data_IF_474463812192
#
_entry.id   IF_474463812192
#
_cell.length_a   1.000
_cell.length_b   1.000
_cell.length_c   1.000
_cell.angle_alpha   90.00
_cell.angle_beta   90.00
_cell.angle_gamma   90.00
#
_symmetry.space_group_name_H-M   'P 1'
#
loop_
_entity.id
_entity.type
_entity.pdbx_description
1 polymer ?
#
# COMPACT_ATOMS: atom_id res chain seq x y z
N UNK A 1 0.42 6.99 22.54
CA UNK A 1 0.69 6.36 22.00
C UNK A 1 0.11 5.03 22.21
N UNK A 2 -1.04 4.27 22.17
CA UNK A 2 -1.91 2.86 23.02
C UNK A 2 -1.72 1.48 22.37
N UNK A 3 -1.31 0.75 23.61
CA UNK A 3 -0.88 -0.74 23.63
C UNK A 3 -1.18 -1.50 22.75
N UNK A 4 -3.06 -0.79 22.04
CA UNK A 4 -3.80 -1.68 20.80
C UNK A 4 -3.15 -1.51 19.71
N UNK A 5 -2.49 -0.13 19.07
CA UNK A 5 -2.20 0.26 17.80
C UNK A 5 -1.02 -0.29 17.76
N UNK A 6 0.42 0.05 18.75
CA UNK A 6 1.53 -0.85 18.69
C UNK A 6 1.39 -2.16 18.96
N UNK A 7 0.82 -2.44 19.38
CA UNK A 7 0.77 -4.26 19.83
C UNK A 7 -0.14 -5.36 19.39
N UNK A 8 -1.34 -4.57 19.06
CA UNK A 8 -2.35 -5.61 18.88
C UNK A 8 -2.76 -5.77 17.45
N UNK A 9 -2.96 -4.07 17.05
CA UNK A 9 -3.46 -3.80 15.47
C UNK A 9 -2.80 -4.41 14.60
N UNK A 10 -1.43 -4.56 14.89
CA UNK A 10 -0.40 -4.86 13.24
C UNK A 10 -0.70 -6.51 13.54
N UNK A 11 -0.95 -7.18 14.40
CA UNK A 11 -1.30 -8.66 14.60
C UNK A 11 -2.52 -9.18 13.74
N UNK A 12 -3.30 -8.19 14.29
CA UNK A 12 -5.00 -8.46 13.68
C UNK A 12 -4.79 -8.06 11.78
N UNK A 13 -4.11 -6.90 11.86
CA UNK A 13 -4.08 -6.62 10.15
C UNK A 13 -3.49 -7.68 9.12
N UNK A 14 -2.41 -8.41 9.78
CA UNK A 14 -1.72 -9.18 9.18
C UNK A 14 -2.42 -10.27 9.08
N UNK A 15 -2.90 -10.62 10.27
CA UNK A 15 -3.91 -11.76 9.99
C UNK A 15 -5.40 -11.68 9.11
N UNK A 16 -5.61 -10.46 8.79
CA UNK A 16 -6.48 -10.03 7.90
C UNK A 16 -6.17 -9.66 6.60
N UNK A 17 -5.11 -9.57 6.26
CA UNK A 17 -4.38 -9.40 5.23
C UNK A 17 -3.75 -10.59 4.60
N UNK A 18 -3.75 -11.18 5.20
CA UNK A 18 -3.05 -12.79 4.78
C UNK A 18 -4.36 -13.53 3.98
N UNK A 19 -5.64 -13.10 3.93
CA UNK A 19 -6.61 -14.02 3.11
C UNK A 19 -6.08 -14.31 1.66
N UNK A 20 -6.55 -15.60 1.46
CA UNK A 20 -6.38 -16.44 0.17
C UNK A 20 -6.94 -15.26 -0.84
N UNK A 21 -7.86 -14.59 -0.63
CA UNK A 21 -8.86 -13.70 -1.18
C UNK A 21 -7.98 -12.56 -1.96
N UNK A 22 -6.69 -11.91 -0.96
CA UNK A 22 -5.93 -10.88 -1.23
C UNK A 22 -5.19 -11.30 -1.66
N UNK A 23 -4.16 -12.53 -1.91
CA UNK A 23 -3.15 -13.45 -2.43
C UNK A 23 -2.87 -12.56 -3.79
N UNK A 24 -4.27 -13.06 -4.63
CA UNK A 24 -4.17 -12.81 -5.93
C UNK A 24 -4.29 -11.22 -5.84
N UNK A 25 -4.79 -10.19 -5.44
CA UNK A 25 -4.44 -8.99 -5.63
C UNK A 25 -2.87 -8.40 -5.37
N UNK A 26 -2.09 -8.65 -4.43
CA UNK A 26 -0.71 -8.93 -3.75
C UNK A 26 -0.31 -9.58 -5.43
N UNK A 27 0.17 -10.63 -5.58
CA UNK A 27 0.75 -11.04 -6.75
C UNK A 27 0.04 -10.19 -7.82
N UNK A 28 -1.00 -9.92 -8.20
CA UNK A 28 -1.31 -8.83 -9.52
C UNK A 28 -0.64 -7.27 -9.40
N UNK A 29 -0.79 -6.64 -8.05
CA UNK A 29 0.09 -5.71 -7.79
C UNK A 29 1.46 -5.78 -8.10
N UNK A 30 1.84 -6.52 -7.54
CA UNK A 30 3.49 -6.63 -7.50
C UNK A 30 4.18 -6.83 -9.13
N UNK A 31 3.41 -7.82 -9.88
CA UNK A 31 3.32 -7.58 -11.16
C UNK A 31 4.06 -6.62 -11.66
N UNK A 32 5.22 -6.87 -12.34
CA UNK A 32 5.82 -6.12 -13.45
C UNK A 32 6.72 -4.81 -12.70
N UNK A 33 6.84 -5.44 -11.19
CA UNK A 33 7.96 -4.26 -10.41
C UNK A 33 9.39 -4.93 -10.73
N UNK A 34 10.29 -4.41 -11.22
CA UNK A 34 11.55 -4.00 -11.30
C UNK A 34 12.76 -3.28 -10.54
N UNK A 35 14.11 -3.34 -10.63
CA UNK A 35 15.11 -2.62 -10.02
C UNK A 35 15.04 -2.69 -9.00
N UNK A 36 14.79 -1.10 -8.53
CA UNK A 36 15.53 -0.95 -6.94
C UNK A 36 13.69 -0.10 -6.41
N UNK A 37 12.78 -1.16 -5.96
CA UNK A 37 11.73 -0.62 -5.64
C UNK A 37 11.52 -0.02 -3.75
N UNK A 38 11.02 1.34 -3.93
CA UNK A 38 10.56 1.83 -2.91
C UNK A 38 8.87 0.95 -2.07
N UNK A 39 8.64 0.07 -1.35
CA UNK A 39 7.58 0.43 -0.73
C UNK A 39 7.26 0.74 0.69
N UNK A 40 6.37 1.84 0.43
CA UNK A 40 5.32 2.55 1.34
C UNK A 40 4.09 1.81 2.46
N UNK A 41 4.21 1.57 3.49
CA UNK A 41 3.38 0.87 4.46
C UNK A 41 3.78 -0.31 4.21
N UNK A 42 4.81 -0.92 4.24
CA UNK A 42 5.36 -2.32 4.30
C UNK A 42 4.77 -3.20 5.07
N UNK A 43 4.44 -3.05 6.17
CA UNK A 43 3.69 -3.86 7.21
C UNK A 43 4.38 -5.24 7.68
N UNK A 44 3.78 -5.99 7.74
CA UNK A 44 4.43 -7.24 7.90
C UNK A 44 5.18 -7.82 7.09
N UNK A 45 5.31 -7.38 5.81
CA UNK A 45 6.16 -8.19 4.77
C UNK A 45 5.36 -8.87 3.70
N UNK A 46 3.83 -8.38 3.67
CA UNK A 46 2.71 -9.78 2.97
C UNK A 46 3.57 -9.49 1.66
N UNK A 47 3.68 -8.70 1.18
CA UNK A 47 3.81 -8.49 -0.60
C UNK A 47 5.81 -9.61 -0.91
N UNK A 48 6.38 -9.57 -0.08
CA UNK A 48 7.73 -10.44 -0.18
C UNK A 48 7.54 -11.64 -0.88
N UNK A 49 6.59 -12.50 -0.81
CA UNK A 49 6.53 -13.72 -1.50
C UNK A 49 5.94 -13.93 -2.85
N UNK A 50 5.46 -12.36 -3.10
CA UNK A 50 5.27 -11.53 -4.70
C UNK A 50 5.96 -10.84 -5.60
N UNK A 51 7.46 -10.58 -4.44
CA UNK A 51 8.12 -9.76 -5.70
C UNK A 51 8.95 -10.40 -6.69
N UNK A 52 8.63 -10.30 -8.05
CA UNK A 52 9.16 -10.72 -8.92
C UNK A 52 10.69 -10.79 -8.82
N UNK A 53 11.52 -11.67 -10.07
CA UNK A 53 13.12 -12.29 -9.70
C UNK A 53 13.46 -10.86 -10.33
N UNK A 54 12.67 -9.90 -11.15
CA UNK A 54 13.26 -8.94 -11.93
C UNK A 54 13.65 -7.45 -10.95
N UNK A 55 13.56 -7.61 -9.36
CA UNK A 55 13.16 -6.83 -8.26
C UNK A 55 14.53 -7.08 -7.88
N UNK A 56 15.55 -5.90 -7.92
CA UNK A 56 16.95 -6.15 -7.32
C UNK A 56 16.75 -5.87 -6.28
N UNK A 57 16.06 -5.20 -5.37
CA UNK A 57 16.04 -4.56 -3.76
C UNK A 57 14.83 -3.82 -3.36
N UNK A 58 14.39 -4.25 -2.34
CA UNK A 58 12.95 -3.54 -1.74
C UNK A 58 13.09 -2.27 -0.62
N UNK A 59 13.63 -0.91 -0.76
CA UNK A 59 13.56 -0.11 0.26
C UNK A 59 12.09 -0.07 0.95
N UNK A 60 12.47 -0.50 2.08
CA UNK A 60 11.07 -0.76 3.11
C UNK A 60 11.28 0.72 3.63
N UNK A 61 9.52 1.67 3.81
CA UNK A 61 8.90 2.42 4.94
C UNK A 61 8.21 1.79 5.67
N UNK A 62 8.33 1.73 6.86
CA UNK A 62 7.31 1.40 7.75
C UNK A 62 7.43 1.70 9.47
N UNK A 63 6.66 2.70 10.03
CA UNK A 63 6.38 2.86 11.77
C UNK A 63 6.59 2.14 12.42
N UNK A 64 5.31 0.95 12.33
CA UNK A 64 5.18 0.22 13.00
C UNK A 64 6.11 -0.81 13.55
N UNK A 65 7.20 -1.00 14.80
CA UNK A 65 7.81 -1.77 15.16
C UNK A 65 7.51 -3.22 15.54
N UNK A 66 6.07 -3.06 15.45
CA UNK A 66 5.71 -4.81 15.40
C UNK A 66 5.66 -5.64 14.23
N UNK A 67 4.90 -4.62 13.22
CA UNK A 67 4.76 -5.27 11.71
C UNK A 67 5.99 -5.52 11.50
N UNK A 68 7.42 -4.67 11.40
CA UNK A 68 8.65 -4.41 11.08
C UNK A 68 9.47 -5.97 11.84
N UNK A 69 9.12 -6.25 12.89
CA UNK A 69 8.93 -7.35 13.85
C UNK A 69 8.65 -8.80 12.45
N UNK A 70 7.41 -8.43 12.90
CA UNK A 70 6.70 -9.48 11.45
C UNK A 70 7.60 -10.02 10.28
N UNK A 71 7.50 -8.98 9.73
CA UNK A 71 8.21 -8.85 8.16
C UNK A 71 9.54 -9.08 8.32
N UNK A 72 10.43 -9.65 9.29
CA UNK A 72 12.02 -9.63 9.63
C UNK A 72 11.70 -11.37 8.89
N UNK A 73 10.99 -12.01 9.66
CA UNK A 73 10.97 -13.46 9.38
C UNK A 73 10.79 -13.53 7.26
N UNK A 74 9.79 -13.38 7.17
CA UNK A 74 9.51 -12.77 5.84
C UNK A 74 10.63 -12.47 4.50
N UNK A 75 11.11 -11.31 5.33
CA UNK A 75 12.20 -10.64 4.26
C UNK A 75 13.70 -11.55 4.42
N UNK A 76 13.60 -12.49 5.95
CA UNK A 76 14.77 -13.07 5.70
C UNK A 76 15.07 -14.34 5.01
N UNK A 77 13.32 -14.31 4.69
CA UNK A 77 13.18 -16.29 3.59
C UNK A 77 12.73 -15.41 2.32
N UNK A 78 12.71 -14.50 1.95
CA UNK A 78 12.48 -14.21 0.53
C UNK A 78 13.26 -14.08 -0.47
N UNK A 79 13.60 -14.16 -1.54
CA UNK A 79 14.41 -14.14 -2.90
C UNK A 79 14.74 -12.55 -2.90
N UNK A 80 14.27 -11.92 -2.90
CA UNK A 80 14.35 -9.96 -3.21
C UNK A 80 15.10 -9.57 -1.42
N UNK A 81 16.48 -9.12 -1.75
CA UNK A 81 16.80 -8.14 -0.49
C UNK A 81 15.88 -6.97 -0.20
N UNK A 82 15.40 -7.22 1.34
CA UNK A 82 14.59 -6.17 1.72
C UNK A 82 15.42 -5.02 2.86
N UNK A 83 15.56 -3.52 2.65
CA UNK A 83 16.58 -2.89 3.43
C UNK A 83 15.30 -1.49 4.01
N UNK A 84 15.23 -1.82 5.23
CA UNK A 84 14.61 -0.33 5.76
C UNK A 84 15.06 0.44 6.31
N UNK A 85 14.26 1.59 5.61
CA UNK A 85 14.94 3.11 5.21
C UNK A 85 14.44 4.23 5.81
N UNK A 86 13.25 3.95 6.22
CA UNK A 86 12.14 5.30 7.14
C UNK A 86 11.41 4.63 7.71
N UNK A 87 10.94 5.53 8.71
CA UNK A 87 9.33 5.00 9.24
C UNK A 87 7.97 5.89 8.96
N UNK A 88 8.74 7.19 7.95
CA UNK A 88 7.55 7.88 7.42
C UNK A 88 7.45 8.22 5.80
N UNK A 89 6.53 8.01 5.10
CA UNK A 89 6.27 7.68 3.46
C UNK A 89 5.91 9.20 3.38
N UNK A 90 5.82 10.23 3.87
CA UNK A 90 5.50 11.41 3.70
C UNK A 90 6.76 11.95 3.47
N UNK A 91 8.08 11.68 3.89
CA UNK A 91 9.63 12.23 4.25
C UNK A 91 10.53 10.82 4.10
N UNK A 92 10.35 10.44 2.72
CA UNK A 92 11.01 9.18 2.40
C UNK A 92 12.80 9.40 1.92
N UNK A 93 13.77 9.32 2.99
CA UNK A 93 15.11 9.75 3.04
C UNK A 93 16.02 8.96 1.72
N UNK A 94 15.43 9.18 0.65
CA UNK A 94 16.26 8.88 -0.36
C UNK A 94 16.54 10.08 -1.32
N UNK A 95 17.40 10.10 -2.23
CA UNK A 95 17.65 10.96 -3.02
C UNK A 95 16.39 10.87 -4.10
N UNK A 96 16.36 12.56 -4.98
CA UNK A 96 15.59 12.02 -6.25
C UNK A 96 15.73 11.22 -6.84
N UNK A 97 14.51 11.05 -7.77
CA UNK A 97 15.34 10.08 -9.10
C UNK A 97 15.83 8.47 -8.64
N UNK A 98 15.74 7.83 -7.75
CA UNK A 98 16.97 7.26 -7.19
C UNK A 98 15.84 5.30 -7.01
N UNK A 99 14.78 5.44 -7.30
CA UNK A 99 13.65 4.09 -7.61
C UNK A 99 13.41 4.41 -8.46
N UNK A 100 13.15 3.22 -9.45
CA UNK A 100 12.75 2.63 -10.58
C UNK A 100 11.05 2.25 -10.56
N UNK A 101 10.47 1.78 -9.26
CA UNK A 101 9.34 1.83 -9.01
C UNK A 101 9.14 1.93 -7.32
N UNK A 102 8.06 2.38 -7.29
CA UNK A 102 6.94 2.54 -5.96
C UNK A 102 5.85 1.47 -5.49
N UNK A 103 5.56 1.00 -4.35
CA UNK A 103 4.85 0.13 -4.10
C UNK A 103 3.71 0.76 -2.89
N UNK A 104 2.96 0.72 -3.17
CA UNK A 104 1.88 0.77 -1.97
C UNK A 104 0.64 -0.56 -1.74
N UNK A 105 0.52 -0.93 -0.76
CA UNK A 105 -0.35 -1.94 -0.55
C UNK A 105 -1.21 -1.36 1.27
N UNK A 106 -2.42 -1.42 0.91
CA UNK A 106 -3.41 -0.79 2.13
C UNK A 106 -2.69 0.42 2.34
N UNK A 107 -2.32 1.20 2.22
CA UNK A 107 -1.38 2.34 2.52
C UNK A 107 -2.21 3.82 2.86
N UNK A 108 -2.53 3.93 1.29
CA UNK A 108 -3.01 5.19 0.84
C UNK A 108 -4.54 5.36 1.70
N UNK A 109 -4.85 4.57 1.32
CA UNK A 109 -6.03 4.27 2.63
C UNK A 109 -6.13 5.02 4.26
N UNK A 110 -4.94 4.95 4.81
CA UNK A 110 -4.53 4.63 6.11
C UNK A 110 -4.01 6.01 6.54
N UNK A 111 -2.42 6.66 5.44
CA UNK A 111 -2.17 7.49 5.91
C UNK A 111 -2.82 8.79 6.10
N UNK A 112 -1.69 9.57 6.79
CA UNK A 112 -2.67 10.86 7.19
C UNK A 112 -3.12 11.99 5.92
N UNK A 113 -2.14 12.20 5.42
CA UNK A 113 -1.52 12.84 4.27
C UNK A 113 -1.30 12.35 3.02
N UNK A 114 -2.48 11.66 2.52
CA UNK A 114 -2.02 11.08 0.94
C UNK A 114 -1.06 11.98 0.45
N UNK A 115 -1.51 13.22 0.03
CA UNK A 115 -0.82 13.95 -1.14
C UNK A 115 0.77 14.18 -0.88
N UNK A 116 1.22 14.36 0.43
CA UNK A 116 2.11 14.32 0.97
C UNK A 116 3.26 13.03 0.13
N UNK A 117 2.63 12.22 0.52
CA UNK A 117 3.22 10.74 0.35
C UNK A 117 3.03 10.59 -1.29
N UNK A 118 2.42 11.06 -2.11
CA UNK A 118 2.36 10.92 -3.57
C UNK A 118 2.96 11.46 -3.91
N UNK A 119 3.31 12.68 -3.52
CA UNK A 119 4.43 13.45 -3.31
C UNK A 119 5.77 13.27 -3.59
N UNK A 120 5.95 12.42 -2.28
CA UNK A 120 7.29 11.61 -2.19
C UNK A 120 7.66 11.37 -2.99
N UNK A 121 6.73 9.87 -3.07
CA UNK A 121 7.19 8.89 -4.27
C UNK A 121 7.48 9.70 -5.61
N UNK A 122 6.38 10.53 -6.06
CA UNK A 122 6.91 11.45 -7.49
C UNK A 122 8.46 11.73 -7.08
N UNK A 123 8.60 12.58 -6.56
CA UNK A 123 10.41 13.01 -6.18
C UNK A 123 11.46 11.67 -6.50
N UNK A 124 10.82 10.51 -5.64
CA UNK A 124 11.81 9.81 -5.54
C UNK A 124 12.19 8.37 -6.44
N UNK A 125 10.99 8.68 -6.77
CA UNK A 125 10.92 8.08 -8.84
C UNK A 125 11.39 8.73 -9.40
N UNK A 126 12.19 7.97 -10.41
CA UNK A 126 12.97 8.28 -11.38
C UNK A 126 11.50 8.68 -12.93
N UNK A 127 11.89 9.72 -13.93
CA UNK A 127 11.27 9.60 -15.16
C UNK A 127 10.73 8.54 -15.63
N UNK A 128 9.44 8.33 -15.92
CA UNK A 128 9.19 6.89 -16.96
C UNK A 128 8.55 5.58 -15.20
N UNK A 129 8.92 5.96 -14.26
CA UNK A 129 8.98 4.61 -12.95
C UNK A 129 7.86 4.81 -12.72
N UNK A 130 7.40 3.73 -12.39
CA UNK A 130 6.11 3.41 -12.12
C UNK A 130 5.74 2.92 -11.26
N UNK A 131 4.27 3.52 -10.69
CA UNK A 131 4.09 3.78 -9.29
C UNK A 131 2.47 2.22 -8.66
N UNK A 132 3.03 1.49 -8.27
CA UNK A 132 1.83 0.43 -8.36
C UNK A 132 1.26 0.29 -6.86
N UNK A 133 -0.49 0.59 -7.20
CA UNK A 133 -0.98 0.44 -5.78
C UNK A 133 -2.42 -0.37 -5.49
N UNK A 134 -3.21 -0.67 -4.12
CA UNK A 134 -3.60 -1.26 -3.98
C UNK A 134 -4.45 -1.02 -2.70
N UNK A 135 -5.81 -0.33 -2.74
CA UNK A 135 -6.20 0.29 -1.44
C UNK A 135 -7.68 -0.42 -1.49
N UNK A 136 -8.48 0.24 -0.55
CA UNK A 136 -9.59 0.06 -0.20
C UNK A 136 -10.04 1.39 -1.47
N UNK A 137 -11.20 1.26 -1.79
CA UNK A 137 -12.00 2.15 -2.75
C UNK A 137 -13.48 1.87 -2.50
N UNK A 138 -13.89 3.42 -2.79
CA UNK A 138 -15.77 3.59 -2.26
C UNK A 138 -16.13 2.29 -3.66
N UNK A 139 -17.50 1.65 -2.83
CA UNK A 139 -17.94 0.48 -4.39
C UNK A 139 -18.84 1.14 -4.70
N UNK A 140 -19.05 0.70 -6.14
CA UNK A 140 -20.07 1.39 -7.27
C UNK A 140 -21.57 1.52 -6.69
N UNK A 141 -22.19 0.70 -5.95
CA UNK A 141 -23.45 0.21 -6.17
C UNK A 141 -24.02 1.35 -4.85
N UNK A 142 -25.06 1.92 -4.67
CA UNK A 142 -25.03 2.85 -3.69
C UNK A 142 -25.03 2.28 -2.18
N UNK A 143 -26.11 1.27 -2.29
CA UNK A 143 -26.45 0.64 -0.87
C UNK A 143 -24.90 0.34 -0.15
N UNK A 144 -23.77 -0.29 -0.69
CA UNK A 144 -22.68 -0.76 -0.21
C UNK A 144 -21.79 0.84 -0.03
N UNK A 145 -21.69 1.80 -1.15
CA UNK A 145 -21.18 3.12 -0.60
C UNK A 145 -22.04 3.64 0.62
N UNK A 146 -23.18 3.49 0.85
CA UNK A 146 -23.90 4.01 1.93
C UNK A 146 -23.46 3.26 3.67
N UNK A 147 -23.00 2.05 3.14
CA UNK A 147 -22.75 1.21 4.20
C UNK A 147 -21.06 1.56 4.61
N UNK A 148 -20.28 1.64 3.48
CA UNK A 148 -18.83 2.36 3.84
C UNK A 148 -18.79 3.82 4.19
N UNK A 149 -19.56 4.37 3.74
CA UNK A 149 -19.57 5.87 4.72
C UNK A 149 -19.97 5.91 6.16
N UNK A 150 -21.43 5.08 6.30
CA UNK A 150 -21.84 4.95 8.07
C UNK A 150 -20.57 4.32 8.56
N UNK A 151 -19.80 3.23 8.23
CA UNK A 151 -18.26 2.80 8.88
C UNK A 151 -17.86 3.55 9.29
N UNK A 152 -17.22 4.04 7.93
CA UNK A 152 -15.74 4.66 7.84
C UNK A 152 -15.53 5.50 8.89
N UNK A 153 -16.23 6.33 10.16
CA UNK A 153 -15.69 6.84 10.91
C UNK A 153 -15.51 5.87 12.30
N UNK A 154 -15.63 4.55 12.49
CA UNK A 154 -15.72 3.56 13.63
C UNK A 154 -14.25 2.84 12.79
N UNK A 155 -14.43 2.53 11.23
CA UNK A 155 -12.77 2.27 10.92
C UNK A 155 -11.78 2.79 11.02
N UNK A 156 -11.88 3.84 10.77
CA UNK A 156 -10.89 4.77 11.23
C UNK A 156 -10.05 5.06 12.55
N UNK A 157 -11.10 5.02 13.21
CA UNK A 157 -10.73 4.67 14.79
C UNK A 157 -9.88 3.51 15.15
N UNK A 158 -10.29 2.18 14.91
CA UNK A 158 -10.35 1.11 15.00
C UNK A 158 -9.03 0.57 14.15
N UNK A 159 -9.08 1.02 12.83
CA UNK A 159 -7.63 0.59 11.80
C UNK A 159 -6.67 1.47 11.88
N UNK A 160 -6.65 1.95 12.70
CA UNK A 160 -5.30 3.66 12.49
C UNK A 160 -5.94 4.38 11.37
N UNK A 161 -6.67 5.13 10.79
CA UNK A 161 -6.80 6.06 10.33
C UNK A 161 -7.24 5.19 9.06
N UNK A 162 -7.58 3.68 8.63
CA UNK A 162 -7.83 3.72 7.40
C UNK A 162 -9.52 3.86 7.11
N UNK A 163 -9.35 4.26 5.89
CA UNK A 163 -10.64 5.07 5.08
C UNK A 163 -11.06 4.32 4.33
N UNK A 164 -12.55 3.71 4.50
CA UNK A 164 -13.16 2.85 3.09
C UNK A 164 -13.80 3.72 2.28
N UNK A 165 -13.33 5.01 1.84
CA UNK A 165 -14.18 5.37 0.99
C UNK A 165 -13.53 6.60 0.07
N UNK A 166 -12.25 6.37 0.48
CA UNK A 166 -10.84 7.45 -0.11
C UNK A 166 -10.77 6.78 -1.63
N UNK A 167 -10.62 7.64 -2.23
CA UNK A 167 -10.73 7.79 -3.90
C UNK A 167 -9.39 7.39 -4.36
N UNK A 168 -8.99 6.28 -4.52
CA UNK A 168 -7.76 6.39 -4.41
C UNK A 168 -7.03 6.86 -6.14
N UNK A 169 -7.64 6.67 -7.35
CA UNK A 169 -7.56 7.01 -8.71
C UNK A 169 -7.51 8.09 -8.60
N UNK A 170 -8.45 8.95 -8.02
CA UNK A 170 -8.12 10.55 -8.35
C UNK A 170 -7.02 10.80 -7.64
N UNK A 171 -6.63 10.18 -6.02
CA UNK A 171 -5.22 10.79 -5.31
C UNK A 171 -4.30 11.14 -6.11
N UNK A 172 -4.09 9.76 -6.91
CA UNK A 172 -3.12 9.49 -8.19
C UNK A 172 -2.81 10.59 -8.82
N UNK A 173 -4.03 10.33 -9.66
CA UNK A 173 -4.09 11.86 -10.52
C UNK A 173 -4.17 13.11 -10.27
N UNK A 174 -4.52 13.33 -9.25
CA UNK A 174 -4.17 14.74 -8.72
C UNK A 174 -2.69 15.16 -8.09
N UNK A 175 -2.11 14.48 -7.74
CA UNK A 175 -0.55 14.33 -7.74
C UNK A 175 0.31 14.10 -9.22
N UNK A 176 -0.51 14.29 -9.96
CA UNK A 176 0.14 14.38 -11.31
C UNK A 176 1.06 12.63 -12.18
N UNK A 177 -0.05 11.69 -11.49
CA UNK A 177 0.68 10.75 -11.86
C UNK A 177 -0.17 10.02 -12.70
N UNK A 178 0.31 9.34 -13.97
CA UNK A 178 -0.65 9.21 -15.01
C UNK A 178 -1.04 7.39 -14.95
N UNK A 179 -2.23 7.59 -15.18
CA UNK A 179 -2.96 5.53 -14.72
C UNK A 179 -2.48 5.08 -16.00
N UNK A 180 -2.05 4.16 -16.01
CA UNK A 180 -2.17 3.23 -17.42
C UNK A 180 -2.76 2.07 -16.84
N UNK A 181 -3.06 1.74 -16.02
CA UNK A 181 -4.08 0.45 -15.77
C UNK A 181 -4.52 0.53 -14.46
N UNK A 182 -5.76 0.43 -14.50
CA UNK A 182 -6.33 0.01 -12.89
C UNK A 182 -7.75 -1.37 -13.18
N UNK A 183 -7.51 -1.96 -11.97
CA UNK A 183 -8.97 -2.52 -11.51
C UNK A 183 -9.26 -2.20 -10.27
N UNK A 184 -10.83 -2.26 -10.40
CA UNK A 184 -11.56 -2.44 -9.31
C UNK A 184 -12.39 -3.81 -8.74
N UNK A 185 -13.00 -3.99 -8.28
CA UNK A 185 -13.50 -5.23 -7.79
C UNK A 185 -13.54 -5.65 -6.17
N UNK A 186 -14.29 -6.68 -6.32
CA UNK A 186 -14.58 -7.10 -4.86
C UNK A 186 -13.64 -8.48 -4.72
N UNK A 187 -12.85 -8.86 -3.32
CA UNK A 187 -12.19 -9.70 -2.81
C UNK A 187 -13.74 -10.42 -1.77
N UNK A 188 -12.96 -11.67 -1.54
CA UNK A 188 -13.88 -12.34 -0.23
C UNK A 188 -14.18 -11.61 0.63
N UNK A 189 -15.16 -11.47 1.19
CA UNK A 189 -14.93 -10.60 2.37
C UNK A 189 -16.93 -9.74 2.64
N UNK A 190 -17.25 -9.37 3.79
CA UNK A 190 -18.68 -8.31 3.57
C UNK A 190 -17.93 -6.86 2.82
N UNK A 191 -19.07 -6.77 1.79
CA UNK A 191 -19.39 -5.93 0.69
C UNK A 191 -18.59 -4.43 1.04
N UNK A 192 -18.91 -4.16 2.44
CA UNK A 192 -18.59 -2.62 3.05
C UNK A 192 -17.05 -2.62 2.76
N UNK A 193 -16.07 -3.67 2.86
CA UNK A 193 -14.68 -3.89 3.39
C UNK A 193 -13.77 -4.58 2.48
N UNK A 194 -14.06 -5.36 1.69
CA UNK A 194 -13.97 -6.28 0.49
C UNK A 194 -13.21 -5.19 -1.02
N UNK A 195 -14.28 -4.31 -1.03
CA UNK A 195 -13.93 -3.25 -2.78
C UNK A 195 -12.34 -2.73 -2.54
N UNK A 196 -12.32 -2.86 -3.78
CA UNK A 196 -10.23 -2.77 -3.53
C UNK A 196 -10.56 -1.63 -5.27
N UNK A 197 -9.70 -0.82 -5.54
CA UNK A 197 -9.06 -0.10 -6.23
C UNK A 197 -7.27 -0.71 -6.22
N UNK A 198 -7.10 -1.27 -7.33
CA UNK A 198 -5.36 -1.47 -7.31
C UNK A 198 -4.83 -0.90 -9.40
N UNK A 199 -3.70 -0.57 -9.27
CA UNK A 199 -3.86 0.27 -10.33
C UNK A 199 -1.82 0.24 -10.54
N UNK A 200 -1.87 0.79 -11.29
CA UNK A 200 -0.31 1.14 -12.07
C UNK A 200 -0.54 2.51 -12.70
N UNK A 201 -0.01 3.32 -12.34
CA UNK A 201 0.71 4.57 -12.73
C UNK A 201 2.14 5.18 -12.68
N UNK A 202 2.36 5.95 -13.67
CA UNK A 202 3.83 6.37 -14.36
C UNK A 202 3.73 7.78 -13.66
N UNK A 203 5.59 8.07 -13.51
CA UNK A 203 5.94 9.05 -12.92
C UNK A 203 6.04 10.01 -14.41
N UNK A 204 5.21 10.89 -15.12
CA UNK A 204 5.66 11.70 -16.43
C UNK A 204 5.71 12.88 -15.30
N UNK A 205 6.97 13.73 -15.92
CA UNK A 205 7.57 14.29 -15.40
C UNK A 205 6.63 16.13 -16.08
#
# INVERSE_FOLDING_TARGET
>A
MGLYRDHVLPRLVDRACRSEGLRRWRAEVTSGLAGQVVEIGFGSGLNVEHYPPEVEMVLAVEPAKVARRLAAKRAGAGAVPVRHIGLDGQAIGLPDASCDAALSTFTLCTVADPAKVLAELRRVLRSEGRFHFLDHGIAPEPSAAKWQRRLDPWQRRLADGCHLTRDTLALVGQAGFVVERYEQGYAAGPKPWSYFTMGIAVNNP
#
